data_IF_578971149600
#
_entry.id   IF_578971149600
#
_cell.length_a   1.000
_cell.length_b   1.000
_cell.length_c   1.000
_cell.angle_alpha   90.00
_cell.angle_beta   90.00
_cell.angle_gamma   90.00
#
_symmetry.space_group_name_H-M   'P 1'
#
loop_
_entity.id
_entity.type
_entity.pdbx_description
1 polymer ?
#
# COMPACT_ATOMS: atom_id res chain seq x y z
N UNK A 1 -6.82 4.60 0.13
CA UNK A 1 -7.28 4.98 2.09
C UNK A 1 -6.03 3.54 2.28
N UNK A 2 -5.58 3.43 3.17
CA UNK A 2 -5.41 2.29 4.53
C UNK A 2 -5.34 2.53 5.96
N UNK A 3 -5.94 1.64 6.44
CA UNK A 3 -6.57 1.43 7.83
C UNK A 3 -5.80 0.33 8.35
N UNK A 4 -5.41 0.46 9.28
CA UNK A 4 -4.97 -0.42 10.48
C UNK A 4 -6.57 -1.43 11.11
N UNK A 5 -6.74 -2.80 10.67
CA UNK A 5 -7.34 -3.17 11.77
C UNK A 5 -8.12 -3.56 12.89
N UNK A 6 -6.77 -3.14 13.85
CA UNK A 6 -6.73 -2.93 15.07
C UNK A 6 -7.29 -1.58 15.67
N UNK A 7 -6.11 -0.74 15.61
CA UNK A 7 -6.06 0.32 16.23
C UNK A 7 -7.25 1.07 15.23
N UNK A 8 -8.09 0.79 14.29
CA UNK A 8 -8.48 2.05 13.17
C UNK A 8 -7.78 3.46 12.88
N UNK A 9 -6.11 3.03 12.85
CA UNK A 9 -5.52 4.28 13.00
C UNK A 9 -5.72 4.58 11.04
N UNK A 10 -5.69 5.52 10.69
CA UNK A 10 -6.22 5.49 8.77
C UNK A 10 -4.97 6.86 8.32
N UNK A 11 -4.49 6.12 7.20
CA UNK A 11 -4.25 7.41 6.41
C UNK A 11 -4.82 7.37 5.27
N UNK A 12 -5.53 8.41 4.52
CA UNK A 12 -5.92 8.84 3.26
C UNK A 12 -4.98 9.93 2.73
N UNK A 13 -4.83 9.45 1.14
CA UNK A 13 -4.23 10.47 0.10
C UNK A 13 -5.56 10.74 -0.77
N UNK A 14 -5.46 11.61 -1.68
CA UNK A 14 -6.37 11.91 -3.00
C UNK A 14 -5.42 11.42 -3.89
N UNK A 15 -5.46 10.91 -5.09
CA UNK A 15 -4.52 10.66 -5.96
C UNK A 15 -5.85 11.42 -7.23
N UNK A 16 -4.92 11.31 -8.36
CA UNK A 16 -5.71 11.84 -9.85
C UNK A 16 -5.76 10.72 -10.67
N UNK A 17 -5.19 9.68 -10.48
CA UNK A 17 -5.63 8.46 -10.71
C UNK A 17 -5.26 7.06 -10.30
N UNK A 18 -5.85 6.27 -10.49
CA UNK A 18 -5.53 4.71 -10.03
C UNK A 18 -4.74 3.86 -11.13
N UNK A 19 -3.44 4.13 -10.73
CA UNK A 19 -2.29 3.69 -11.62
C UNK A 19 -1.12 3.03 -10.29
N UNK A 20 -0.10 2.41 -10.73
CA UNK A 20 0.53 1.62 -9.90
C UNK A 20 1.82 2.63 -9.70
N UNK A 21 2.15 3.66 -9.93
CA UNK A 21 3.07 4.77 -9.74
C UNK A 21 2.01 5.48 -8.18
N UNK A 22 0.70 6.19 -8.33
CA UNK A 22 0.50 6.78 -7.21
C UNK A 22 0.06 5.67 -6.39
N UNK A 23 -0.21 4.35 -6.35
CA UNK A 23 0.03 3.49 -5.61
C UNK A 23 1.02 2.73 -5.11
N UNK A 24 1.80 2.96 -5.45
CA UNK A 24 3.56 2.83 -4.72
C UNK A 24 3.96 3.67 -4.05
N UNK A 25 3.57 5.34 -4.67
CA UNK A 25 3.64 6.84 -3.43
C UNK A 25 2.81 6.14 -2.14
N UNK A 26 1.66 6.07 -2.27
CA UNK A 26 0.47 5.73 -1.52
C UNK A 26 0.95 5.18 -0.31
N UNK A 27 1.93 3.84 -0.84
CA UNK A 27 2.14 3.01 0.15
C UNK A 27 3.13 3.28 0.82
N UNK A 28 3.97 3.86 0.40
CA UNK A 28 5.43 4.69 0.63
C UNK A 28 5.25 5.67 1.84
N UNK A 29 3.93 6.83 1.39
CA UNK A 29 3.66 7.57 2.58
C UNK A 29 2.97 7.20 3.50
N UNK A 30 2.03 5.77 3.56
CA UNK A 30 1.49 5.28 4.60
C UNK A 30 2.35 5.00 5.13
N UNK A 31 3.38 4.09 4.87
CA UNK A 31 4.53 3.69 5.95
C UNK A 31 5.56 4.58 6.79
N UNK A 32 5.23 5.59 6.58
CA UNK A 32 5.67 6.75 7.11
C UNK A 32 5.15 7.39 8.17
N UNK A 33 3.62 7.64 7.81
CA UNK A 33 2.50 8.16 8.79
C UNK A 33 1.71 7.25 9.79
N UNK A 34 2.06 5.91 9.49
CA UNK A 34 1.55 4.60 10.72
C UNK A 34 2.94 4.58 12.05
N UNK A 35 2.33 4.76 13.29
CA UNK A 35 3.07 4.83 14.38
C UNK A 35 3.72 3.46 14.50
N UNK A 36 3.83 2.60 13.76
CA UNK A 36 4.51 1.21 13.90
C UNK A 36 4.65 0.62 12.58
N UNK A 37 5.47 -0.42 13.04
CA UNK A 37 5.66 -1.29 11.86
C UNK A 37 4.70 -2.09 11.11
N UNK A 38 4.23 -1.89 10.01
CA UNK A 38 3.60 -2.04 9.40
C UNK A 38 3.61 -3.39 8.87
N UNK A 39 3.39 -4.77 8.69
CA UNK A 39 4.34 -6.09 8.30
C UNK A 39 3.14 -6.55 7.16
N UNK A 40 2.13 -6.74 7.17
CA UNK A 40 1.32 -7.26 6.05
C UNK A 40 0.07 -5.89 5.52
N UNK A 41 -0.14 -5.67 4.25
CA UNK A 41 -1.05 -4.91 3.45
C UNK A 41 -1.78 -6.00 2.86
N UNK A 42 -3.50 -5.83 3.13
CA UNK A 42 -4.44 -6.44 2.58
C UNK A 42 -4.83 -5.76 1.39
N UNK A 43 -5.49 -6.36 -0.03
CA UNK A 43 -5.62 -5.28 -0.74
C UNK A 43 -6.88 -6.16 -1.73
N UNK A 44 -7.83 -5.38 -2.12
CA UNK A 44 -8.51 -6.01 -3.13
C UNK A 44 -8.34 -6.90 -4.14
N UNK A 45 -7.18 -6.36 -5.16
CA UNK A 45 -6.63 -7.37 -6.00
C UNK A 45 -7.12 -5.99 -7.06
N UNK A 46 -7.02 -4.61 -6.88
CA UNK A 46 -7.58 -3.37 -7.65
C UNK A 46 -5.95 -3.74 -8.55
N UNK A 47 -6.28 -3.11 -10.10
CA UNK A 47 -5.62 -3.15 -11.14
C UNK A 47 -4.14 -2.28 -11.16
N UNK A 48 -4.25 -1.37 -10.26
CA UNK A 48 -2.93 -0.57 -9.64
C UNK A 48 -2.30 -1.43 -8.68
N UNK A 49 -2.44 -2.52 -7.83
CA UNK A 49 -1.90 -3.62 -6.96
C UNK A 49 -1.06 -5.03 -8.05
N UNK A 50 -1.87 -5.46 -8.87
CA UNK A 50 -1.41 -6.36 -9.82
C UNK A 50 -0.59 -6.26 -10.77
N UNK A 51 -0.39 -4.42 -11.38
CA UNK A 51 0.61 -4.38 -12.12
C UNK A 51 1.49 -4.81 -11.59
N UNK A 52 2.73 -5.03 -12.94
CA UNK A 52 3.68 -5.45 -13.10
C UNK A 52 4.96 -4.56 -12.33
N UNK A 53 4.93 -3.35 -12.26
CA UNK A 53 5.56 -2.18 -11.82
C UNK A 53 5.40 -1.89 -10.34
N UNK A 54 4.39 -2.28 -10.17
CA UNK A 54 3.70 -2.42 -8.56
C UNK A 54 3.92 -3.71 -7.78
N UNK A 55 4.41 -4.63 -8.14
CA UNK A 55 4.60 -6.06 -7.51
C UNK A 55 5.92 -5.75 -7.67
N UNK A 56 7.23 -5.09 -8.80
CA UNK A 56 8.39 -5.38 -9.14
C UNK A 56 9.20 -4.12 -7.93
N UNK A 57 8.13 -3.15 -7.65
CA UNK A 57 8.70 -2.01 -6.58
C UNK A 57 8.31 -2.47 -5.09
N UNK A 58 7.18 -3.29 -4.92
CA UNK A 58 6.71 -3.28 -3.35
C UNK A 58 7.42 -4.72 -3.26
N UNK A 59 7.93 -6.00 -3.82
CA UNK A 59 9.03 -7.38 -3.56
C UNK A 59 10.28 -6.36 -3.05
N UNK A 60 11.15 -5.48 -3.75
CA UNK A 60 11.85 -4.89 -4.02
C UNK A 60 12.02 -3.89 -2.16
N UNK A 61 11.09 -3.09 -1.62
CA UNK A 61 11.03 -2.37 -0.78
C UNK A 61 11.00 -3.25 0.29
N UNK A 62 10.60 -4.38 0.23
CA UNK A 62 11.45 -5.58 1.56
C UNK A 62 10.82 -4.93 3.06
N UNK A 63 9.62 -4.53 3.00
CA UNK A 63 9.31 -4.40 4.73
C UNK A 63 7.70 -4.90 4.72
N UNK A 64 6.78 -5.41 3.79
CA UNK A 64 5.68 -5.29 4.29
C UNK A 64 5.15 -6.22 2.55
N UNK A 65 4.88 -7.54 2.49
CA UNK A 65 4.38 -8.07 1.26
C UNK A 65 2.94 -7.73 1.34
N UNK A 66 2.47 -6.92 -0.19
CA UNK A 66 1.23 -7.28 0.00
C UNK A 66 0.45 -8.17 -0.37
N UNK A 67 -0.44 -8.77 -0.06
CA UNK A 67 -1.27 -10.13 -0.04
C UNK A 67 -2.28 -9.94 -0.59
N UNK A 68 -2.79 -10.13 -1.62
CA UNK A 68 -3.94 -10.04 -2.43
C UNK A 68 -4.62 -11.00 -2.37
N UNK A 69 -5.65 -11.10 -1.36
CA UNK A 69 -6.38 -12.05 -0.54
C UNK A 69 -7.11 -12.67 -1.93
#
# INVERSE_FOLDING_TARGET
>A
MAIDRCSRFVHLDVCDAENAANAISFIKAARKAFPFRITHVLTDRGSCFTDDDFERNCSRAAACPVLTA
#
